data_IF_548635105767
#
_entry.id   IF_548635105767
#
_cell.length_a   1.000
_cell.length_b   1.000
_cell.length_c   1.000
_cell.angle_alpha   90.00
_cell.angle_beta   90.00
_cell.angle_gamma   90.00
#
_symmetry.space_group_name_H-M   'P 1'
#
loop_
_entity.id
_entity.type
_entity.pdbx_description
1 polymer ?
#
# COMPACT_ATOMS: atom_id res chain seq x y z
N UNK A 1 -13.21 29.62 10.09
CA UNK A 1 -11.41 28.85 9.84
C UNK A 1 -10.92 29.92 9.20
N UNK A 2 -10.00 30.32 9.93
CA UNK A 2 -8.79 31.09 9.61
C UNK A 2 -7.96 30.82 7.97
N UNK A 3 -7.46 31.96 7.78
CA UNK A 3 -6.33 31.85 6.81
C UNK A 3 -4.84 30.93 7.42
N UNK A 4 -4.55 30.95 8.76
CA UNK A 4 -3.37 30.48 9.20
C UNK A 4 -3.91 28.88 9.55
N UNK A 5 -5.51 28.54 9.80
CA UNK A 5 -6.05 27.12 9.83
C UNK A 5 -5.27 26.24 8.31
N UNK A 6 -5.96 26.94 6.92
CA UNK A 6 -6.25 26.59 5.96
C UNK A 6 -4.71 26.11 5.00
N UNK A 7 -3.33 27.18 5.81
CA UNK A 7 -2.01 26.90 5.23
C UNK A 7 -1.87 25.54 6.58
N UNK A 8 -2.36 25.76 8.03
CA UNK A 8 -1.49 24.38 8.35
C UNK A 8 -2.16 23.22 7.73
N UNK A 9 -3.19 23.26 7.59
CA UNK A 9 -4.02 22.10 6.59
C UNK A 9 -3.42 21.64 5.53
N UNK A 10 -3.42 22.95 4.84
CA UNK A 10 -2.57 22.32 3.69
C UNK A 10 -1.05 22.07 3.58
N UNK A 11 -0.19 22.20 4.45
CA UNK A 11 0.96 21.67 4.69
C UNK A 11 1.05 20.27 5.60
N UNK A 12 -0.10 19.87 6.48
CA UNK A 12 -0.29 18.38 6.90
C UNK A 12 -0.71 18.06 5.72
N UNK A 13 -1.44 18.08 4.76
CA UNK A 13 -1.96 17.55 3.25
C UNK A 13 -0.53 17.00 2.33
N UNK A 14 0.22 17.93 2.11
CA UNK A 14 1.51 18.12 1.15
C UNK A 14 2.57 17.23 2.20
N UNK A 15 2.57 17.26 3.65
CA UNK A 15 3.81 16.38 4.46
C UNK A 15 3.04 14.82 4.05
N UNK A 16 1.79 14.95 4.32
CA UNK A 16 1.53 13.51 4.05
C UNK A 16 1.62 13.12 2.57
N UNK A 17 1.12 13.55 1.59
CA UNK A 17 1.64 13.02 0.55
C UNK A 17 3.25 12.53 0.01
N UNK A 18 3.99 13.60 0.44
CA UNK A 18 5.22 13.19 0.53
C UNK A 18 5.79 12.03 1.14
N UNK A 19 4.57 11.36 2.25
CA UNK A 19 5.38 10.24 2.80
C UNK A 19 4.49 8.92 2.49
N UNK A 20 3.55 9.31 1.58
CA UNK A 20 2.91 8.08 0.58
C UNK A 20 3.59 7.27 -0.36
N UNK A 21 4.66 7.40 -1.02
CA UNK A 21 5.59 6.90 -1.44
C UNK A 21 6.23 6.47 -0.94
N UNK A 22 7.24 6.66 0.49
CA UNK A 22 7.42 5.50 1.17
C UNK A 22 6.45 4.44 1.80
N UNK A 23 5.17 4.53 2.01
CA UNK A 23 4.39 3.56 2.35
C UNK A 23 4.63 2.70 1.15
N UNK A 24 4.60 2.79 -0.12
CA UNK A 24 4.71 1.85 -0.74
C UNK A 24 5.61 0.67 -1.07
N UNK A 25 6.69 1.29 0.14
CA UNK A 25 8.08 0.58 0.82
C UNK A 25 7.77 -0.68 1.53
N UNK A 26 6.55 -0.22 2.32
CA UNK A 26 6.01 -0.96 3.75
C UNK A 26 5.86 -2.59 3.09
N UNK A 27 5.50 -2.40 2.35
CA UNK A 27 4.82 -4.01 1.11
C UNK A 27 6.37 -4.95 1.29
N UNK A 28 6.97 -4.43 0.99
CA UNK A 28 8.62 -5.24 1.28
C UNK A 28 8.48 -5.97 2.52
N UNK A 29 8.04 -5.77 3.76
CA UNK A 29 8.00 -5.96 4.92
C UNK A 29 7.16 -7.94 4.78
N UNK A 30 5.87 -7.21 3.98
CA UNK A 30 4.52 -8.34 3.88
C UNK A 30 5.59 -9.21 3.19
N UNK A 31 6.12 -9.08 1.94
CA UNK A 31 6.36 -9.72 0.97
C UNK A 31 7.86 -10.60 1.80
N UNK A 32 8.52 -10.08 2.40
CA UNK A 32 9.51 -10.73 3.27
C UNK A 32 9.28 -11.79 4.44
N UNK A 33 8.27 -11.44 4.85
CA UNK A 33 7.23 -12.67 5.84
C UNK A 33 6.83 -13.76 5.04
N UNK A 34 6.20 -13.23 3.58
CA UNK A 34 5.24 -14.68 2.75
C UNK A 34 6.55 -15.45 2.06
N UNK A 35 7.77 -14.51 2.07
CA UNK A 35 8.71 -15.82 1.40
C UNK A 35 9.36 -16.63 2.41
N UNK A 36 9.66 -15.71 3.93
CA UNK A 36 9.66 -17.32 4.52
C UNK A 36 8.91 -18.08 5.09
N UNK A 37 7.28 -17.83 4.92
CA UNK A 37 6.73 -18.61 4.79
C UNK A 37 6.52 -19.61 4.06
N UNK A 38 6.80 -19.64 2.57
CA UNK A 38 6.69 -20.52 1.48
C UNK A 38 7.98 -21.23 1.46
N UNK A 39 9.10 -21.04 2.33
CA UNK A 39 10.29 -22.19 2.28
C UNK A 39 9.90 -23.08 3.48
N UNK A 40 8.43 -22.43 4.30
CA UNK A 40 8.48 -23.32 6.18
C UNK A 40 7.44 -24.49 4.98
N UNK A 41 6.34 -23.93 4.26
CA UNK A 41 5.03 -23.98 3.87
C UNK A 41 5.33 -26.43 3.82
N UNK A 42 5.99 -26.28 2.93
CA UNK A 42 6.25 -27.02 2.10
C UNK A 42 6.86 -28.69 3.63
N UNK A 43 7.37 -28.09 4.74
CA UNK A 43 7.60 -28.67 5.73
C UNK A 43 6.64 -28.94 6.57
N UNK A 44 5.58 -27.66 6.42
CA UNK A 44 4.20 -27.66 7.76
C UNK A 44 3.31 -29.08 7.70
N UNK A 45 3.00 -29.47 8.39
CA UNK A 45 2.19 -30.49 8.78
C UNK A 45 0.59 -30.38 8.03
N UNK A 46 0.00 -31.18 7.12
CA UNK A 46 -0.84 -31.11 6.75
C UNK A 46 -2.12 -31.81 7.95
N UNK A 47 -3.19 -31.05 7.49
CA UNK A 47 -4.98 -32.32 8.30
C UNK A 47 -4.54 -33.40 7.50
N UNK A 48 -4.55 -34.51 7.53
CA UNK A 48 -4.15 -35.66 7.35
C UNK A 48 -2.83 -36.22 7.58
N UNK A 49 -2.02 -36.12 8.40
CA UNK A 49 -0.51 -36.79 9.23
C UNK A 49 0.50 -36.64 8.44
N UNK A 50 0.52 -36.16 6.99
CA UNK A 50 2.12 -35.89 6.53
C UNK A 50 2.17 -34.24 5.94
N UNK A 51 3.38 -34.12 5.22
CA UNK A 51 3.76 -32.92 4.33
C UNK A 51 3.47 -33.14 3.15
N UNK A 52 3.65 -31.52 2.76
CA UNK A 52 3.41 -31.50 1.12
C UNK A 52 4.26 -32.13 0.25
N UNK A 53 6.06 -32.57 0.90
CA UNK A 53 6.58 -33.18 0.40
C UNK A 53 5.97 -35.07 0.29
N UNK A 54 5.78 -35.03 1.05
CA UNK A 54 5.83 -36.78 1.04
C UNK A 54 4.38 -36.55 0.32
N UNK A 55 3.15 -36.48 -0.21
CA UNK A 55 2.04 -36.26 -0.86
C UNK A 55 2.61 -36.42 -2.70
N UNK A 56 3.58 -35.02 -2.93
CA UNK A 56 3.71 -34.87 -4.24
C UNK A 56 5.25 -34.84 -4.41
N UNK A 57 5.67 -35.08 -3.54
CA UNK A 57 7.30 -34.92 -4.08
C UNK A 57 8.54 -33.93 -4.07
N UNK A 58 9.59 -33.82 -3.64
CA UNK A 58 10.05 -32.44 -2.83
C UNK A 58 10.25 -31.61 -4.34
N UNK A 59 10.40 -31.72 -5.59
CA UNK A 59 10.71 -31.31 -6.84
C UNK A 59 9.24 -30.10 -6.81
N UNK A 60 8.35 -31.24 -6.59
CA UNK A 60 7.32 -31.15 -7.37
C UNK A 60 6.29 -29.82 -6.33
N UNK A 61 6.18 -30.01 -5.11
CA UNK A 61 6.26 -29.45 -3.98
C UNK A 61 6.66 -28.14 -4.17
N UNK A 62 8.21 -27.63 -4.64
CA UNK A 62 8.74 -26.27 -4.48
C UNK A 62 8.08 -25.83 -5.41
N UNK A 63 7.96 -26.19 -6.74
CA UNK A 63 7.77 -25.40 -7.90
C UNK A 63 6.20 -25.56 -7.71
N UNK A 64 5.34 -25.94 -7.06
CA UNK A 64 3.78 -25.26 -7.14
C UNK A 64 4.02 -24.41 -5.57
N UNK A 65 4.71 -24.64 -4.92
CA UNK A 65 4.61 -22.90 -3.87
C UNK A 65 5.68 -21.85 -4.29
N UNK A 66 6.52 -22.06 -5.30
CA UNK A 66 7.45 -20.85 -5.98
C UNK A 66 5.98 -20.12 -6.79
N UNK A 67 5.61 -20.90 -7.64
CA UNK A 67 4.59 -20.36 -8.80
C UNK A 67 3.13 -19.60 -7.94
N UNK A 68 2.74 -20.29 -6.80
CA UNK A 68 1.73 -19.60 -6.26
C UNK A 68 2.29 -18.66 -5.09
N UNK A 69 3.77 -18.35 -4.88
CA UNK A 69 4.10 -17.43 -4.34
C UNK A 69 4.52 -16.37 -5.42
N UNK A 70 4.74 -16.42 -6.49
CA UNK A 70 4.94 -15.12 -7.88
C UNK A 70 3.33 -14.67 -8.20
N UNK A 71 2.20 -15.29 -7.84
CA UNK A 71 1.14 -14.84 -7.96
C UNK A 71 0.78 -14.00 -6.79
N UNK A 72 1.21 -14.78 -5.77
CA UNK A 72 0.02 -13.81 -4.42
C UNK A 72 1.47 -12.49 -4.59
N UNK A 73 2.49 -12.50 -4.40
CA UNK A 73 3.38 -11.25 -4.66
C UNK A 73 2.90 -10.35 -5.69
N UNK A 74 2.86 -10.94 -6.70
CA UNK A 74 2.42 -10.15 -8.03
C UNK A 74 1.00 -9.18 -7.18
N UNK A 75 -0.02 -10.47 -7.44
CA UNK A 75 -1.55 -9.20 -6.38
C UNK A 75 -1.36 -8.76 -5.49
N UNK A 76 -0.17 -8.56 -4.88
CA UNK A 76 -0.57 -7.84 -3.38
C UNK A 76 0.67 -6.64 -3.91
N UNK A 77 1.33 -6.53 -4.59
CA UNK A 77 2.22 -5.51 -4.85
C UNK A 77 1.03 -4.52 -5.78
N UNK A 78 0.43 -5.13 -6.76
CA UNK A 78 -0.82 -4.52 -7.64
C UNK A 78 -1.67 -3.92 -6.75
N UNK A 79 -2.28 -4.63 -5.77
CA UNK A 79 -3.23 -3.89 -4.80
C UNK A 79 -2.54 -2.87 -3.95
N UNK A 80 -1.42 -2.92 -3.84
CA UNK A 80 -0.70 -2.28 -2.57
C UNK A 80 -0.41 -0.78 -3.25
N UNK A 81 -0.14 -0.83 -4.29
CA UNK A 81 0.43 0.51 -5.61
C UNK A 81 -1.39 0.54 -5.86
N UNK A 82 -2.18 0.46 -6.33
CA UNK A 82 -3.33 0.65 -6.74
C UNK A 82 -3.83 1.62 -5.44
N UNK A 83 -3.61 1.03 -4.23
CA UNK A 83 -4.56 1.88 -2.76
C UNK A 83 -3.51 2.99 -2.63
N UNK A 84 -2.18 3.17 -2.79
CA UNK A 84 -1.17 4.03 -2.73
C UNK A 84 -1.54 5.52 -4.12
N UNK A 85 -2.01 4.53 -5.25
CA UNK A 85 -2.66 5.32 -6.11
C UNK A 85 -3.29 6.52 -5.87
N UNK A 86 -4.61 5.61 -5.51
CA UNK A 86 -5.90 6.61 -4.84
C UNK A 86 -5.57 7.49 -3.78
N UNK A 87 -4.90 6.95 -2.54
CA UNK A 87 -4.57 7.95 -1.76
C UNK A 87 -3.73 8.86 -1.96
N UNK A 88 -3.02 9.10 -3.02
CA UNK A 88 -2.25 10.17 -3.68
C UNK A 88 -3.59 11.09 -4.35
N UNK A 89 -4.07 10.56 -5.02
CA UNK A 89 -4.98 11.21 -6.38
C UNK A 89 -5.82 11.65 -5.29
N UNK A 90 -6.83 11.46 -4.30
CA UNK A 90 -7.28 11.81 -2.81
C UNK A 90 -6.73 13.02 -2.34
N UNK A 91 -5.40 13.03 -2.02
CA UNK A 91 -5.02 14.01 -1.81
C UNK A 91 -4.23 15.06 -2.22
N UNK A 92 -4.41 15.13 -3.25
CA UNK A 92 -3.94 16.17 -4.17
C UNK A 92 -5.44 16.96 -4.61
N UNK A 93 -6.63 16.17 -4.67
CA UNK A 93 -8.04 16.91 -4.96
C UNK A 93 -7.86 17.33 -3.36
N UNK A 94 -7.87 17.00 -2.29
CA UNK A 94 -7.97 17.83 -1.04
C UNK A 94 -6.95 19.29 -1.36
N UNK A 95 -6.22 18.85 -1.60
CA UNK A 95 -5.26 19.75 -1.37
C UNK A 95 -5.57 21.01 -2.61
N UNK A 96 -6.12 20.99 -3.53
CA UNK A 96 -6.92 21.56 -4.66
C UNK A 96 -7.94 22.36 -4.34
N UNK A 97 -9.03 21.54 -3.29
CA UNK A 97 -9.86 21.95 -2.73
C UNK A 97 -9.70 23.16 -1.52
N UNK A 98 -8.77 22.83 -0.88
CA UNK A 98 -8.40 23.88 0.26
C UNK A 98 -7.32 25.15 -0.57
N UNK A 99 -6.88 24.74 -1.70
CA UNK A 99 -6.42 26.19 -2.47
C UNK A 99 -7.43 27.30 -3.04
N UNK A 100 -8.52 26.25 -3.59
CA UNK A 100 -9.79 27.04 -4.02
C UNK A 100 -10.39 27.89 -3.19
N UNK A 101 -10.58 27.52 -1.97
CA UNK A 101 -10.81 28.00 -0.77
C UNK A 101 -10.49 28.95 -0.25
N UNK A 102 -9.14 29.13 -0.47
CA UNK A 102 -8.19 30.15 0.03
C UNK A 102 -8.60 31.25 -0.80
N UNK A 103 -8.25 31.06 -2.25
CA UNK A 103 -8.56 31.86 -3.37
C UNK A 103 -9.87 32.77 -2.80
N UNK A 104 -11.27 31.85 -2.79
CA UNK A 104 -12.28 32.48 -2.66
C UNK A 104 -12.41 33.77 -1.30
N UNK A 105 -11.51 32.95 -0.66
CA UNK A 105 -11.61 33.96 0.80
C UNK A 105 -10.65 35.21 0.86
N UNK A 106 -9.64 35.23 -0.25
CA UNK A 106 -8.94 36.42 -0.26
C UNK A 106 -9.77 37.45 -1.07
N UNK A 107 -10.47 36.74 -2.42
CA UNK A 107 -11.22 37.87 -2.96
C UNK A 107 -12.45 38.54 -2.49
N UNK A 108 -13.11 37.33 -1.74
CA UNK A 108 -14.25 38.23 -1.07
C UNK A 108 -13.83 39.42 -0.09
N UNK A 109 -12.54 39.05 0.60
CA UNK A 109 -11.56 40.12 1.86
C UNK A 109 -11.35 41.03 0.61
N UNK A 110 -10.62 41.27 -0.38
CA UNK A 110 -10.73 42.16 -1.03
C UNK A 110 -11.85 42.86 -1.90
N UNK A 111 -12.95 42.57 -1.77
CA UNK A 111 -13.97 43.26 -2.22
C UNK A 111 -14.17 43.27 -3.88
N UNK A 112 -13.81 42.57 -4.23
CA UNK A 112 -14.17 41.64 -5.49
C UNK A 112 -15.89 40.93 -5.33
#
# INVERSE_FOLDING_TARGET
MTKTELEAEQKVLEEKLAELPKKRWNIVKNIVVVTLLMIAMPFLPMKGGGNLIEWIGFKSAIVSCFLFYIFIVVAAIYQNNRKVDYEISSLEVDIETIKRKRIQLDDERNGI
#
